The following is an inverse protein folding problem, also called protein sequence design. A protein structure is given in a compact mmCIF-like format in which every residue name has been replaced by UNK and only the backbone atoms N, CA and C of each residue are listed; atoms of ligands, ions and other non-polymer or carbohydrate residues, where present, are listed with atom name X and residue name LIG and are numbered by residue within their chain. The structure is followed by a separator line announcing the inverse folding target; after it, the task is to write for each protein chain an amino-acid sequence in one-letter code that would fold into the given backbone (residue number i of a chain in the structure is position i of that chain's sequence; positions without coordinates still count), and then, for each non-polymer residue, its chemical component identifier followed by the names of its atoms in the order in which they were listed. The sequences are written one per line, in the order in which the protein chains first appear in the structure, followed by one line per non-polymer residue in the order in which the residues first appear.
data_IF_716651721286
#
_entry.id   IF_716651721286
#
_cell.length_a   1.000
_cell.length_b   1.000
_cell.length_c   1.000
_cell.angle_alpha   90.00
_cell.angle_beta   90.00
_cell.angle_gamma   90.00
#
_symmetry.space_group_name_H-M   'P 1'
#
loop_
_entity.id
_entity.type
_entity.pdbx_description
1 polymer ?
#
# COMPACT_ATOMS: atom_id res chain seq x y z
N UNK A 1 14.58 -46.63 -8.39
CA UNK A 1 15.14 -45.02 -8.15
C UNK A 1 15.87 -45.11 -6.29
N UNK A 2 16.81 -44.98 -6.44
CA UNK A 2 17.92 -44.89 -5.37
C UNK A 2 16.84 -44.57 -3.61
N UNK A 3 17.20 -45.36 -2.39
CA UNK A 3 16.58 -45.50 -1.49
C UNK A 3 16.52 -43.65 -0.76
N UNK A 4 17.75 -43.43 -0.64
CA UNK A 4 18.10 -41.87 -0.29
C UNK A 4 16.97 -40.83 -1.41
N UNK A 5 16.91 -41.12 -2.46
CA UNK A 5 15.95 -39.90 -2.72
C UNK A 5 14.54 -39.93 -2.44
N UNK A 6 13.47 -41.48 -2.17
CA UNK A 6 12.82 -41.47 -1.02
C UNK A 6 12.68 -40.55 0.00
N UNK A 7 14.08 -40.87 0.82
CA UNK A 7 13.30 -40.10 1.91
C UNK A 7 13.70 -38.94 1.29
N UNK A 8 14.92 -38.24 1.03
CA UNK A 8 14.55 -36.58 0.65
C UNK A 8 13.49 -35.77 0.20
N UNK A 9 12.72 -36.78 -1.00
CA UNK A 9 11.48 -36.43 -1.36
C UNK A 9 10.17 -36.54 0.09
N UNK A 10 9.63 -37.64 0.57
CA UNK A 10 9.08 -37.46 2.11
C UNK A 10 9.54 -36.24 2.81
N UNK A 11 10.95 -36.27 3.47
CA UNK A 11 11.23 -34.80 4.14
C UNK A 11 10.52 -33.70 3.39
N UNK A 12 11.07 -33.71 2.28
CA UNK A 12 10.42 -32.12 1.58
C UNK A 12 9.15 -32.06 2.18
N UNK A 13 8.12 -32.67 1.64
CA UNK A 13 7.05 -33.10 1.39
C UNK A 13 6.11 -33.13 3.03
N UNK A 14 6.67 -33.98 3.92
CA UNK A 14 6.47 -33.15 5.56
C UNK A 14 6.60 -32.14 5.73
N UNK A 15 7.48 -31.64 5.36
CA UNK A 15 7.92 -29.94 5.91
C UNK A 15 7.04 -29.00 5.11
N UNK A 16 6.67 -29.25 3.97
CA UNK A 16 5.79 -28.07 2.82
C UNK A 16 4.33 -28.70 4.23
N UNK A 17 3.86 -29.75 4.34
CA UNK A 17 2.58 -30.08 5.05
C UNK A 17 3.26 -29.28 6.11
N UNK A 18 3.49 -29.18 6.91
CA UNK A 18 4.06 -28.94 8.45
C UNK A 18 3.77 -27.12 8.47
N UNK A 19 4.51 -26.59 7.23
CA UNK A 19 4.65 -25.30 6.70
C UNK A 19 2.89 -24.47 6.56
N UNK A 20 1.97 -25.39 6.25
CA UNK A 20 0.96 -25.16 6.23
C UNK A 20 0.11 -25.00 7.96
N UNK A 21 0.99 -25.90 8.45
CA UNK A 21 0.15 -25.19 10.05
C UNK A 21 0.36 -24.22 10.39
N UNK A 22 0.77 -23.08 9.69
CA UNK A 22 1.59 -21.75 10.67
C UNK A 22 0.20 -21.18 9.73
N UNK A 23 -0.73 -20.29 10.52
CA UNK A 23 -1.64 -19.65 10.17
C UNK A 23 -1.84 -18.38 9.47
N UNK A 24 -0.49 -17.63 9.55
CA UNK A 24 -0.34 -16.62 9.04
C UNK A 24 -0.31 -16.11 7.42
N UNK A 25 -1.27 -15.16 7.14
CA UNK A 25 -1.45 -15.33 5.44
C UNK A 25 -2.75 -15.94 5.42
N UNK A 26 -3.60 -16.61 6.00
CA UNK A 26 -4.15 -17.09 5.65
C UNK A 26 -5.87 -16.70 5.32
N UNK A 27 -6.14 -16.12 6.18
CA UNK A 27 -7.28 -15.53 6.55
C UNK A 27 -7.96 -14.30 5.33
N UNK A 28 -6.66 -13.35 4.37
CA UNK A 28 -6.44 -12.71 3.35
C UNK A 28 -8.34 -12.11 3.73
N UNK A 29 -8.68 -11.35 4.66
CA UNK A 29 -9.43 -10.70 4.78
C UNK A 29 -8.89 -9.02 3.89
N UNK A 30 -10.10 -8.54 3.44
CA UNK A 30 -10.19 -7.23 2.95
C UNK A 30 -10.82 -6.30 4.28
N UNK A 31 -10.41 -5.34 4.87
CA UNK A 31 -10.78 -4.54 5.81
C UNK A 31 -11.75 -3.42 4.80
N UNK A 32 -12.50 -2.83 5.93
CA UNK A 32 -13.62 -1.85 5.05
C UNK A 32 -13.10 -0.81 4.30
N UNK A 33 -13.41 -0.46 3.27
CA UNK A 33 -12.74 0.77 2.59
C UNK A 33 -13.36 2.22 3.19
N UNK A 34 -12.54 3.08 3.87
CA UNK A 34 -13.22 4.00 4.85
C UNK A 34 -13.23 5.25 4.13
N UNK A 35 -11.97 5.89 3.37
CA UNK A 35 -11.81 6.63 2.23
C UNK A 35 -10.91 6.76 1.20
N UNK A 36 -11.21 7.27 0.16
CA UNK A 36 -9.83 7.22 -1.32
C UNK A 36 -9.53 8.60 -1.83
N UNK A 37 -8.61 8.63 -2.56
CA UNK A 37 -8.46 10.13 -2.70
C UNK A 37 -9.01 10.83 -3.42
N UNK A 38 -9.10 11.94 -3.40
CA UNK A 38 -9.99 12.71 -4.58
C UNK A 38 -9.23 12.27 -6.10
N UNK A 39 -9.23 11.88 -6.57
CA UNK A 39 -8.59 11.20 -7.70
C UNK A 39 -8.66 12.58 -8.46
N UNK A 40 -8.08 13.21 -9.76
CA UNK A 40 -7.91 13.86 -10.84
C UNK A 40 -8.32 13.56 -12.05
N UNK A 41 -8.30 12.31 -12.22
CA UNK A 41 -9.46 11.71 -12.84
C UNK A 41 -9.30 10.50 -12.89
N UNK A 42 -10.59 10.02 -13.45
CA UNK A 42 -10.96 8.51 -13.63
C UNK A 42 -10.05 7.87 -14.09
N UNK A 43 -9.28 8.52 -15.38
CA UNK A 43 -7.86 7.20 -15.74
C UNK A 43 -6.78 7.13 -14.63
N UNK A 44 -6.41 8.10 -14.35
CA UNK A 44 -5.29 7.95 -12.97
C UNK A 44 -6.15 7.17 -11.43
N UNK A 45 -7.24 7.01 -11.55
CA UNK A 45 -7.63 5.54 -10.11
C UNK A 45 -7.75 4.56 -10.88
N UNK A 46 -7.61 4.45 -12.56
CA UNK A 46 -8.18 3.04 -13.00
C UNK A 46 -6.64 2.61 -12.79
N UNK A 47 -5.21 3.51 -13.43
CA UNK A 47 -4.23 3.09 -13.15
C UNK A 47 -3.73 2.91 -11.92
N UNK A 48 -3.95 3.21 -10.73
CA UNK A 48 -3.69 2.82 -9.49
C UNK A 48 -4.22 1.76 -9.09
N UNK A 49 -5.35 1.60 -9.52
CA UNK A 49 -6.00 0.57 -8.85
C UNK A 49 -5.35 -0.67 -10.35
N UNK A 50 -5.31 -0.58 -10.86
CA UNK A 50 -4.50 -1.69 -11.82
C UNK A 50 -2.88 -1.88 -11.21
N UNK A 51 -1.90 -1.03 -11.10
CA UNK A 51 -0.91 -0.78 -10.01
C UNK A 51 -0.69 -1.10 -8.98
N UNK A 52 -1.07 -0.52 -8.05
CA UNK A 52 -1.02 -0.37 -7.02
C UNK A 52 -1.97 -0.70 -5.87
N UNK A 53 -3.18 -0.90 -6.00
CA UNK A 53 -4.46 -1.13 -5.02
C UNK A 53 -3.87 -3.00 -4.33
N UNK A 54 -3.58 -3.65 -4.77
CA UNK A 54 -3.15 -4.50 -4.85
C UNK A 54 -2.32 -5.00 -3.37
N UNK A 55 -1.34 -3.89 -3.20
CA UNK A 55 -0.60 -3.78 -2.25
C UNK A 55 -0.74 -2.69 -1.06
N UNK A 56 -1.60 -1.77 -1.85
CA UNK A 56 -1.75 -0.30 -1.05
C UNK A 56 -3.14 -0.16 -0.46
N UNK A 57 -3.96 -0.58 -0.66
CA UNK A 57 -5.29 -0.58 -0.31
C UNK A 57 -5.93 -1.89 0.17
N UNK A 58 -7.28 -1.19 0.75
CA UNK A 58 -7.78 -2.55 1.39
C UNK A 58 -9.04 -3.06 0.23
N UNK A 59 -8.43 -2.82 -1.39
CA UNK A 59 -9.09 -3.85 -2.08
C UNK A 59 -8.16 -4.97 -3.00
N UNK A 60 -7.29 -5.30 -2.14
CA UNK A 60 -6.57 -6.32 -2.10
C UNK A 60 -7.08 -7.92 -3.05
N UNK A 61 -6.74 -7.67 -4.29
CA UNK A 61 -6.74 -9.09 -4.93
C UNK A 61 -6.66 -10.18 -4.68
N UNK A 62 -6.61 -11.01 -3.79
CA UNK A 62 -5.45 -12.30 -3.36
C UNK A 62 -6.03 -13.33 -4.14
N UNK A 63 -4.57 -13.42 -4.61
CA UNK A 63 -4.21 -14.84 -5.98
C UNK A 63 -4.34 -16.02 -5.45
N UNK A 64 -4.70 -16.73 -6.25
CA UNK A 64 -4.82 -18.09 -5.39
C UNK A 64 -3.68 -18.71 -4.49
N UNK A 65 -2.51 -18.48 -4.78
CA UNK A 65 -0.81 -18.83 -4.34
C UNK A 65 -0.86 -18.10 -2.82
N UNK A 66 -1.59 -16.93 -2.94
CA UNK A 66 -1.66 -16.67 -1.90
C UNK A 66 -2.03 -17.32 -0.10
N UNK A 67 -3.18 -18.87 -0.95
CA UNK A 67 -3.51 -19.76 0.11
C UNK A 67 -2.58 -20.56 0.69
N UNK A 68 -1.24 -20.78 -0.27
CA UNK A 68 -0.52 -21.67 0.35
C UNK A 68 1.32 -21.36 0.80
N UNK A 69 1.67 -22.01 1.52
CA UNK A 69 2.71 -21.35 2.28
C UNK A 69 4.09 -21.67 1.33
N UNK A 70 5.14 -21.04 1.21
CA UNK A 70 5.47 -19.86 2.17
C UNK A 70 4.87 -19.14 1.92
N UNK A 71 4.97 -18.97 -0.07
CA UNK A 71 3.87 -18.06 -1.12
C UNK A 71 2.95 -16.72 -0.19
N UNK A 72 1.74 -18.04 0.70
CA UNK A 72 0.95 -16.81 2.11
C UNK A 72 1.73 -15.70 2.84
N UNK A 73 2.92 -16.30 3.56
CA UNK A 73 3.74 -15.32 3.78
C UNK A 73 4.35 -14.39 3.68
N UNK A 74 4.41 -14.43 2.47
CA UNK A 74 5.14 -13.44 1.14
C UNK A 74 4.27 -12.45 1.11
N UNK A 75 2.77 -12.97 0.37
CA UNK A 75 2.15 -11.83 0.09
C UNK A 75 1.64 -11.18 1.08
N UNK A 76 1.19 -11.88 2.10
CA UNK A 76 0.49 -11.05 3.22
C UNK A 76 1.43 -10.22 3.74
N UNK A 77 2.95 -10.32 3.84
CA UNK A 77 3.63 -9.26 4.66
C UNK A 77 4.09 -8.43 3.41
N UNK A 78 4.32 -8.39 2.20
CA UNK A 78 4.44 -7.81 1.12
C UNK A 78 3.18 -6.35 1.22
N UNK A 79 1.77 -7.14 1.21
CA UNK A 79 0.40 -6.37 1.86
C UNK A 79 0.26 -5.58 3.20
N UNK A 80 0.99 -6.01 3.56
CA UNK A 80 0.58 -5.25 5.42
C UNK A 80 1.62 -4.19 5.36
N UNK A 81 2.62 -4.37 4.94
CA UNK A 81 4.18 -3.14 4.70
C UNK A 81 3.89 -2.11 3.38
N UNK A 82 2.82 -2.66 2.09
CA UNK A 82 2.44 -1.58 1.20
C UNK A 82 1.27 -0.56 2.20
N UNK A 83 0.19 -1.39 2.58
CA UNK A 83 -0.51 -0.69 3.52
C UNK A 83 -0.43 0.54 4.75
N UNK A 84 0.68 0.16 5.04
CA UNK A 84 1.97 0.39 6.37
C UNK A 84 2.31 1.86 5.92
N UNK A 85 2.97 1.73 4.37
CA UNK A 85 3.52 2.80 3.54
C UNK A 85 2.42 3.96 3.35
N UNK A 86 1.26 3.17 2.64
CA UNK A 86 0.49 3.52 1.81
C UNK A 86 -1.23 3.32 1.65
N UNK A 87 -1.63 3.50 2.53
CA UNK A 87 -2.94 3.32 2.24
C UNK A 87 -4.19 3.81 1.66
N UNK A 88 -4.70 3.23 0.20
CA UNK A 88 -5.67 4.15 -1.15
C UNK A 88 -7.10 4.02 -0.52
N UNK A 89 -7.15 3.07 0.76
CA UNK A 89 -8.74 2.95 0.96
C UNK A 89 -9.28 3.33 2.30
N UNK A 90 -7.80 4.30 2.85
CA UNK A 90 -8.00 5.13 4.50
C UNK A 90 -7.42 6.32 4.06
N UNK A 91 -7.91 7.35 3.48
CA UNK A 91 -7.56 8.26 2.78
C UNK A 91 -8.01 9.64 3.31
N UNK A 92 -7.34 9.77 4.66
CA UNK A 92 -7.50 10.67 6.02
C UNK A 92 -6.74 11.82 5.82
N UNK A 93 -6.34 12.52 4.69
CA UNK A 93 -6.73 13.88 4.69
C UNK A 93 -4.73 13.86 4.92
N UNK A 94 -4.00 12.78 5.11
CA UNK A 94 -2.45 12.69 5.60
C UNK A 94 -1.69 12.29 4.56
N UNK A 95 -1.47 13.37 3.37
CA UNK A 95 -0.74 12.89 2.43
C UNK A 95 0.47 12.98 2.18
N UNK A 96 1.66 13.18 3.60
CA UNK A 96 3.32 12.97 3.60
C UNK A 96 3.84 11.83 3.00
N UNK A 97 3.53 10.78 3.07
CA UNK A 97 3.65 9.46 2.71
C UNK A 97 3.23 9.23 1.34
N UNK A 98 2.10 9.48 0.75
CA UNK A 98 1.96 9.91 -0.45
C UNK A 98 2.63 10.90 -1.39
N UNK A 99 2.86 11.76 -0.94
CA UNK A 99 4.02 12.79 -2.07
C UNK A 99 5.18 12.01 -1.73
N UNK A 100 5.90 11.78 -0.44
CA UNK A 100 7.05 10.43 -0.57
C UNK A 100 6.97 9.71 -1.38
N UNK A 101 6.08 9.04 -1.92
CA UNK A 101 5.91 7.64 -3.01
C UNK A 101 6.20 8.16 -4.41
N UNK A 102 5.88 9.61 -4.53
CA UNK A 102 5.88 9.56 -6.27
C UNK A 102 7.40 9.74 -6.53
N UNK A 103 8.37 9.68 -6.19
CA UNK A 103 9.77 9.80 -6.43
C UNK A 103 9.74 8.12 -6.73
N UNK A 104 9.21 7.17 -6.41
CA UNK A 104 9.50 5.82 -6.67
C UNK A 104 8.33 5.34 -7.46
N UNK A 105 7.63 6.20 -7.80
CA UNK A 105 6.50 5.62 -9.49
C UNK A 105 7.48 6.41 -10.41
N UNK A 106 8.10 7.48 -10.73
CA UNK A 106 9.02 7.61 -11.46
C UNK A 106 10.22 7.00 -11.91
N UNK A 107 10.98 6.68 -10.63
CA UNK A 107 11.88 6.11 -10.80
C UNK A 107 11.73 4.28 -11.01
N UNK A 108 10.30 4.12 -11.46
CA UNK A 108 9.84 3.08 -12.26
C UNK A 108 10.18 1.58 -11.12
N UNK A 109 10.32 1.99 -9.37
CA UNK A 109 10.70 0.89 -8.67
C UNK A 109 9.49 0.42 -8.36
N UNK A 110 8.34 0.96 -8.51
CA UNK A 110 6.52 0.54 -8.47
C UNK A 110 5.97 -0.02 -9.46
N UNK A 111 5.42 -0.57 -9.84
CA UNK A 111 5.09 -1.76 -9.16
C UNK A 111 6.45 -2.87 -8.82
N UNK A 112 7.25 -3.71 -7.95
CA UNK A 112 8.38 -4.41 -8.42
C UNK A 112 8.29 -5.57 -9.35
N UNK A 113 9.74 -5.81 -9.54
CA UNK A 113 9.43 -6.58 -10.69
C UNK A 113 9.06 -7.88 -10.62
N UNK A 114 9.29 -8.66 -9.88
CA UNK A 114 8.82 -10.09 -9.25
C UNK A 114 7.51 -9.72 -9.30
N UNK A 115 6.71 -8.82 -8.93
CA UNK A 115 4.63 -8.65 -8.98
C UNK A 115 4.43 -8.58 -10.14
N UNK A 116 4.62 -7.70 -10.90
CA UNK A 116 5.06 -7.14 -12.51
C UNK A 116 5.01 -8.74 -13.61
N UNK A 117 6.04 -9.85 -13.38
CA UNK A 117 5.91 -11.15 -13.97
C UNK A 117 4.61 -11.59 -14.00
N UNK A 118 4.03 -11.90 -12.67
CA UNK A 118 2.81 -12.58 -12.64
C UNK A 118 1.49 -11.78 -12.68
N UNK A 119 1.39 -10.07 -12.56
CA UNK A 119 0.48 -9.57 -12.61
C UNK A 119 1.17 -8.55 -14.29
N UNK A 120 0.14 -9.09 -15.25
CA UNK A 120 0.58 -8.52 -16.67
C UNK A 120 0.06 -7.10 -16.50
N UNK A 121 -1.47 -7.26 -15.96
CA UNK A 121 -1.70 -5.68 -15.93
C UNK A 121 -1.01 -4.65 -14.98
N UNK A 122 -0.24 -5.07 -14.18
CA UNK A 122 0.26 -3.76 -13.97
C UNK A 122 1.80 -3.75 -14.62
N UNK A 123 2.11 -4.20 -15.80
CA UNK A 123 2.92 -3.87 -16.91
C UNK A 123 2.74 -2.65 -17.23
N UNK A 124 2.51 -0.91 -16.64
CA UNK A 124 2.03 -0.05 -17.78
C UNK A 124 3.06 0.37 -18.73
N UNK A 125 2.48 1.00 -19.39
CA UNK A 125 3.79 0.96 -20.71
C UNK A 125 4.30 2.48 -20.00
N UNK A 126 5.17 3.10 -20.67
CA UNK A 126 5.42 4.39 -20.32
C UNK A 126 4.71 5.48 -20.41
N UNK A 127 3.49 5.59 -21.46
CA UNK A 127 2.58 6.66 -21.18
C UNK A 127 1.92 6.72 -20.47
N UNK A 128 1.19 5.40 -19.92
CA UNK A 128 0.22 4.91 -18.85
C UNK A 128 1.06 5.53 -17.13
N UNK A 129 2.70 5.11 -17.31
CA UNK A 129 2.86 5.76 -16.14
C UNK A 129 3.01 7.28 -16.28
N UNK A 130 3.56 7.83 -16.94
CA UNK A 130 3.43 9.35 -16.99
C UNK A 130 2.45 10.20 -16.33
N UNK A 131 1.43 9.22 -17.04
CA UNK A 131 -0.67 9.69 -16.54
C UNK A 131 -0.50 9.14 -15.52
N UNK A 132 -0.28 8.23 -14.76
CA UNK A 132 -0.12 8.05 -13.51
C UNK A 132 0.36 8.97 -12.44
N UNK A 133 1.80 9.19 -13.05
CA UNK A 133 2.06 10.03 -12.25
C UNK A 133 2.10 11.45 -12.27
N UNK A 134 1.69 11.78 -13.32
CA UNK A 134 0.96 13.19 -13.65
C UNK A 134 -0.61 13.61 -12.36
N UNK A 135 -1.17 12.54 -12.71
CA UNK A 135 -2.42 12.50 -12.40
C UNK A 135 -2.26 12.46 -10.63
N UNK A 136 -1.55 11.55 -10.24
CA UNK A 136 -1.29 11.18 -8.85
C UNK A 136 -0.85 12.65 -8.32
N UNK A 137 0.51 13.14 -9.34
CA UNK A 137 1.06 14.40 -8.51
C UNK A 137 -0.15 15.73 -8.09
N UNK A 138 -1.23 15.74 -9.63
CA UNK A 138 -2.74 16.71 -9.17
C UNK A 138 -3.39 15.91 -8.29
N UNK A 139 -4.17 15.03 -8.31
CA UNK A 139 -4.78 14.11 -6.95
C UNK A 139 -3.96 14.53 -5.54
N UNK A 140 -2.54 14.99 -4.59
CA UNK A 140 -1.76 15.39 -3.83
C UNK A 140 -2.05 16.87 -3.67
N UNK A 141 -1.60 17.88 -5.16
CA UNK A 141 -1.89 19.39 -5.03
C UNK A 141 -3.27 19.78 -4.71
N UNK A 142 -4.13 18.92 -5.08
CA UNK A 142 -5.90 19.42 -4.72
C UNK A 142 -5.89 19.26 -3.44
N UNK A 143 -5.18 18.24 -2.55
CA UNK A 143 -5.13 18.25 -1.05
C UNK A 143 -4.38 19.41 -0.33
N UNK A 144 -3.47 20.26 -1.20
CA UNK A 144 -2.50 21.18 -0.87
C UNK A 144 -3.33 22.45 -0.74
N UNK A 145 -3.75 23.13 -2.07
CA UNK A 145 -4.70 24.05 -2.13
C UNK A 145 -6.17 24.15 -1.21
N UNK A 146 -6.76 23.52 -0.65
CA UNK A 146 -7.93 23.54 0.47
C UNK A 146 -7.47 23.44 1.57
N UNK A 147 -5.80 23.38 1.68
CA UNK A 147 -5.52 23.56 3.39
C UNK A 147 -4.80 25.26 3.12
N UNK A 148 -4.62 25.69 1.85
CA UNK A 148 -4.09 27.03 1.83
C UNK A 148 -5.42 28.03 2.25
N UNK A 149 -6.85 27.67 1.65
CA UNK A 149 -7.67 27.93 1.85
C UNK A 149 -8.87 27.86 3.14
N UNK A 150 -8.42 26.97 4.37
CA UNK A 150 -9.07 27.17 5.46
C UNK A 150 -8.21 27.99 6.12
N UNK A 151 -9.18 29.55 6.69
CA UNK A 151 -7.96 30.65 7.49
C UNK A 151 -8.21 29.84 9.01
N UNK A 152 -7.50 29.86 9.40
CA UNK A 152 -6.44 29.30 10.78
C UNK A 152 -7.56 30.05 11.70
N UNK A 153 -8.49 29.09 12.19
CA UNK A 153 -9.65 29.14 13.29
C UNK A 153 -8.37 28.96 14.53
N UNK A 154 -8.61 30.38 14.93
CA UNK A 154 -8.20 30.65 16.49
C UNK A 154 -7.31 30.12 17.39
N UNK A 155 -6.65 30.23 17.64
CA UNK A 155 -5.88 29.71 19.17
C UNK A 155 -6.82 30.91 20.26
N UNK A 156 -7.63 29.73 20.67
CA UNK A 156 -8.14 30.33 22.10
C UNK A 156 -7.51 29.34 23.04
N UNK A 157 -8.26 29.99 24.97
CA UNK A 157 -7.15 30.49 25.50
C UNK A 157 -6.25 29.88 26.75
N UNK A 158 -5.16 30.44 27.14
CA UNK A 158 -5.01 29.87 28.82
C UNK A 158 -3.91 30.12 29.12
N UNK A 159 -2.94 29.81 30.07
CA UNK A 159 -3.63 30.38 31.83
C UNK A 159 -1.94 30.31 32.45
N UNK A 160 -1.98 31.40 33.07
CA UNK A 160 -1.27 31.24 34.23
C UNK A 160 0.52 31.56 34.36
N UNK A 161 0.60 32.96 34.75
CA UNK A 161 2.39 32.60 35.45
C UNK A 161 2.75 34.54 35.84
N UNK A 162 2.14 34.28 37.19
CA UNK A 162 2.40 35.66 37.93
C UNK A 162 4.08 36.08 37.67
N UNK A 163 3.99 37.39 38.24
CA UNK A 163 5.35 37.70 38.37
C UNK A 163 5.98 39.22 38.37
N UNK A 164 5.74 39.95 39.92
CA UNK A 164 5.90 41.23 39.83
C UNK A 164 4.87 42.55 39.40
N UNK A 165 4.61 42.92 40.72
CA UNK A 165 5.54 43.89 42.18
C UNK A 165 5.69 45.56 41.91
N UNK A 166 5.01 46.30 42.92
CA UNK A 166 5.35 48.06 43.07
C UNK A 166 3.95 48.86 43.55
N UNK A 167 4.16 49.56 44.67
CA UNK A 167 3.47 50.46 44.84
C UNK A 167 2.07 49.78 45.37
#
# INVERSE_FOLDING_TARGET
MRPRFRHVAFSILGLAVLAQLVPYGRRHSNPPIVAEPAWDTRTTRDLAVTACFDCHSNQTHWPWYSHVAPFSWLVQRDVDRGRAALNFSEWHQRPSKAVDALPTLCEGAMPPAPYRRTHALARLTLREKELLYDGFARTLSGVNEFQASEPALHPEPGDGGSGRGGF
#
